data_IF_256067804468
#
_entry.id   IF_256067804468
#
_cell.length_a   1.000
_cell.length_b   1.000
_cell.length_c   1.000
_cell.angle_alpha   90.00
_cell.angle_beta   90.00
_cell.angle_gamma   90.00
#
_symmetry.space_group_name_H-M   'P 1'
#
loop_
_entity.id
_entity.type
_entity.pdbx_description
1 polymer ?
#
# COMPACT_ATOMS: atom_id res chain seq x y z
N UNK A 1 8.08 -6.51 -11.70
CA UNK A 1 8.08 -6.71 -10.67
C UNK A 1 7.72 -5.14 -10.25
N UNK A 2 8.71 -4.18 -10.35
CA UNK A 2 7.92 -2.48 -10.26
C UNK A 2 6.55 -2.31 -10.43
N UNK A 3 5.54 -2.75 -11.58
CA UNK A 3 4.78 -2.80 -12.03
C UNK A 3 3.33 -3.24 -10.73
N UNK A 4 3.53 -4.62 -10.35
CA UNK A 4 2.91 -4.69 -9.02
C UNK A 4 2.81 -3.23 -8.11
N UNK A 5 3.85 -2.55 -7.65
CA UNK A 5 4.01 -1.45 -6.69
C UNK A 5 3.52 0.00 -7.35
N UNK A 6 3.76 -0.06 -8.38
CA UNK A 6 3.16 1.31 -9.47
C UNK A 6 1.67 1.27 -9.48
N UNK A 7 1.03 -0.12 -9.71
CA UNK A 7 -0.27 -0.32 -9.96
C UNK A 7 -1.28 -0.18 -8.33
N UNK A 8 -0.20 -0.47 -7.61
CA UNK A 8 -0.76 -0.10 -5.88
C UNK A 8 -0.87 1.27 -5.26
N UNK A 9 0.22 2.09 -6.01
CA UNK A 9 0.31 3.36 -5.58
C UNK A 9 -0.63 3.72 -6.95
N UNK A 10 -1.00 3.59 -7.90
CA UNK A 10 -2.37 4.37 -8.07
C UNK A 10 -3.50 4.02 -8.00
N UNK A 11 -3.57 3.35 -7.53
CA UNK A 11 -4.91 2.19 -6.75
C UNK A 11 -4.93 2.94 -5.44
N UNK A 12 -4.19 3.40 -4.71
CA UNK A 12 -4.26 4.27 -3.61
C UNK A 12 -4.52 5.55 -3.93
N UNK A 13 -4.19 5.99 -4.31
CA UNK A 13 -4.16 7.81 -4.86
C UNK A 13 -5.30 7.56 -5.46
N UNK A 14 -5.74 6.85 -6.16
CA UNK A 14 -7.62 7.55 -6.64
C UNK A 14 -8.24 6.99 -5.32
N UNK A 15 -8.06 6.43 -4.81
CA UNK A 15 -8.73 6.71 -3.20
C UNK A 15 -7.98 7.54 -1.85
N UNK A 16 -7.37 8.66 -2.37
CA UNK A 16 -7.04 9.36 -1.53
C UNK A 16 -6.08 8.84 -0.39
N UNK A 17 -5.29 7.94 -1.09
CA UNK A 17 -4.08 7.64 0.07
C UNK A 17 -3.44 8.46 -0.59
N UNK A 18 -1.84 8.99 0.70
CA UNK A 18 -0.64 9.87 0.53
C UNK A 18 0.37 8.39 0.49
N UNK A 19 1.14 8.14 -0.36
CA UNK A 19 2.03 7.15 -0.44
C UNK A 19 3.41 7.57 -1.02
N UNK A 20 3.94 6.96 0.45
CA UNK A 20 5.62 7.48 0.02
C UNK A 20 6.52 6.69 0.42
N UNK A 21 7.74 6.42 0.29
CA UNK A 21 8.54 5.59 0.71
C UNK A 21 10.00 6.98 1.19
N UNK A 22 9.67 6.50 2.55
CA UNK A 22 11.21 6.43 3.17
C UNK A 22 12.23 5.95 2.65
N UNK A 23 13.89 7.36 2.96
CA UNK A 23 15.53 6.83 2.50
C UNK A 23 15.74 5.62 3.28
N UNK A 24 15.08 4.95 3.92
CA UNK A 24 15.32 3.69 4.60
C UNK A 24 14.78 2.16 3.77
N UNK A 25 13.95 2.52 2.97
CA UNK A 25 13.07 1.76 2.14
C UNK A 25 11.55 1.67 2.46
N UNK A 26 11.48 2.05 4.44
CA UNK A 26 9.86 1.60 4.19
C UNK A 26 9.26 2.56 3.81
N UNK A 27 7.84 1.92 3.14
CA UNK A 27 7.07 2.36 2.85
C UNK A 27 5.52 2.81 3.82
N UNK A 28 5.23 4.50 3.46
CA UNK A 28 4.09 4.77 4.48
C UNK A 28 2.75 5.42 3.81
N UNK A 29 1.98 4.72 3.97
CA UNK A 29 0.84 4.86 3.48
C UNK A 29 -0.36 5.74 4.51
N UNK A 30 -0.41 6.45 3.89
CA UNK A 30 -1.50 7.63 4.79
C UNK A 30 -3.36 7.89 4.24
N UNK A 31 -4.17 7.94 5.05
CA UNK A 31 -5.86 8.68 4.70
C UNK A 31 -6.52 9.12 5.91
N UNK A 32 -6.51 10.21 6.22
CA UNK A 32 -7.26 10.72 7.03
C UNK A 32 -5.75 10.78 8.46
N UNK A 33 -6.39 10.33 9.11
CA UNK A 33 -6.13 10.04 10.48
C UNK A 33 -5.44 8.77 10.83
N UNK A 34 -5.68 7.44 9.44
CA UNK A 34 -5.00 6.37 9.24
C UNK A 34 -3.55 6.49 8.75
N UNK A 35 -2.64 5.89 9.45
CA UNK A 35 -1.17 6.07 9.03
C UNK A 35 -0.63 4.40 9.23
N UNK A 36 -0.13 3.57 7.84
CA UNK A 36 0.41 2.31 7.42
C UNK A 36 2.02 2.52 7.26
N UNK A 37 2.40 2.14 8.01
CA UNK A 37 4.36 1.70 8.14
C UNK A 37 4.16 0.41 7.41
N UNK A 38 4.95 0.04 6.91
CA UNK A 38 5.33 -1.10 6.19
C UNK A 38 6.74 -1.08 5.87
N UNK A 39 7.59 -2.09 6.57
CA UNK A 39 9.42 -1.69 6.40
C UNK A 39 9.88 -1.99 5.43
N UNK A 40 9.08 -2.40 4.24
CA UNK A 40 10.27 -2.72 3.30
C UNK A 40 9.45 -3.29 2.43
N UNK A 41 9.61 -2.94 0.76
CA UNK A 41 8.68 -3.79 -0.19
C UNK A 41 8.56 -5.06 -0.39
N UNK A 42 7.76 -5.14 -0.73
CA UNK A 42 7.15 -6.65 -0.60
C UNK A 42 7.28 -7.84 -1.65
N UNK A 43 8.15 -8.78 -1.39
CA UNK A 43 8.81 -9.70 -2.51
C UNK A 43 8.06 -10.84 -2.41
N UNK A 44 7.54 -11.10 -1.67
CA UNK A 44 6.84 -12.63 -1.82
C UNK A 44 5.85 -12.36 -1.32
N UNK A 45 4.85 -13.36 -2.26
CA UNK A 45 3.42 -12.96 -2.76
C UNK A 45 2.72 -13.37 -1.10
N UNK A 46 3.03 -13.73 -0.13
CA UNK A 46 2.41 -13.66 1.49
C UNK A 46 2.66 -12.33 1.38
N UNK A 47 3.83 -11.17 2.07
CA UNK A 47 4.41 -9.93 2.12
C UNK A 47 3.22 -9.20 1.18
N UNK A 48 3.26 -9.81 -0.07
CA UNK A 48 1.89 -8.65 -0.86
C UNK A 48 0.31 -8.49 -0.25
N UNK A 49 0.17 -10.17 -0.16
CA UNK A 49 -1.23 -10.58 0.66
C UNK A 49 -1.44 -10.09 1.78
N UNK A 50 -0.07 -9.55 3.20
CA UNK A 50 -0.31 -8.61 4.24
C UNK A 50 -0.68 -7.09 3.79
N UNK A 51 0.34 -6.72 3.76
CA UNK A 51 0.48 -5.06 3.09
C UNK A 51 -0.97 -5.29 2.13
N UNK A 52 -1.78 -5.77 0.97
CA UNK A 52 -2.99 -5.41 1.16
C UNK A 52 -4.34 -5.49 1.78
N UNK A 53 -4.09 -6.83 2.99
CA UNK A 53 -4.76 -6.66 3.83
C UNK A 53 -5.00 -5.33 5.08
N UNK A 54 -3.58 -4.88 5.29
CA UNK A 54 -3.18 -3.85 6.41
C UNK A 54 -4.24 -3.15 5.49
N UNK A 55 -3.85 -2.64 4.13
CA UNK A 55 -4.25 -1.77 3.26
C UNK A 55 -6.02 -1.59 3.44
N UNK A 56 -6.56 -2.74 3.01
CA UNK A 56 -8.34 -3.19 2.96
C UNK A 56 -8.82 -2.89 4.63
N UNK A 57 -7.74 -2.98 6.04
CA UNK A 57 -8.46 -3.20 6.91
C UNK A 57 -8.40 -1.08 7.01
N UNK A 58 -7.85 -0.45 6.30
CA UNK A 58 -7.39 1.12 6.23
C UNK A 58 -8.35 1.65 5.57
N UNK A 59 -9.22 0.59 4.55
CA UNK A 59 -10.43 1.41 3.74
C UNK A 59 -10.01 1.52 2.44
N UNK A 60 -8.80 0.71 1.91
CA UNK A 60 -8.69 0.48 0.78
C UNK A 60 -9.31 -0.32 0.11
N UNK A 61 -9.80 -0.16 -1.19
CA UNK A 61 -11.70 -0.92 -1.70
C UNK A 61 -10.78 -1.42 -2.96
N UNK A 62 -10.58 -2.56 -3.13
CA UNK A 62 -10.54 -3.09 -4.30
C UNK A 62 -11.46 -3.08 -5.20
N UNK A 63 -12.63 -2.96 -6.69
CA UNK A 63 -12.98 -3.17 -6.90
C UNK A 63 -13.21 -4.69 -7.01
N UNK A 64 -14.39 -6.01 -6.27
CA UNK A 64 -14.76 -6.82 -6.66
C UNK A 64 -15.48 -6.91 -8.30
N UNK A 65 -14.38 -7.60 -8.93
CA UNK A 65 -15.14 -7.93 -10.48
C UNK A 65 -16.59 -9.08 -10.15
#
# INVERSE_FOLDING_TARGET
>A
MADRMDALLAALDRQGFRSWQADSGMWMFSRGYVTITFHRTPVTAGEWLDLLNVLRGAGLDFPQE
#
